data_IF_074630932073
#
_entry.id   IF_074630932073
#
_cell.length_a   1.000
_cell.length_b   1.000
_cell.length_c   1.000
_cell.angle_alpha   90.00
_cell.angle_beta   90.00
_cell.angle_gamma   90.00
#
_symmetry.space_group_name_H-M   'P 1'
#
loop_
_entity.id
_entity.type
_entity.pdbx_description
1 polymer ?
#
# COMPACT_ATOMS: atom_id res chain seq x y z
N UNK A 1 -10.02 12.01 -19.17
CA UNK A 1 -10.17 12.79 -17.53
C UNK A 1 -8.49 13.44 -17.56
N UNK A 2 -7.47 12.01 -17.05
CA UNK A 2 -6.13 12.61 -16.99
C UNK A 2 -5.55 13.68 -17.97
N UNK A 3 -5.63 14.05 -18.78
CA UNK A 3 -5.18 15.01 -20.32
C UNK A 3 -5.72 16.45 -19.50
N UNK A 4 -6.57 16.74 -19.04
CA UNK A 4 -7.07 17.75 -18.00
C UNK A 4 -6.22 18.46 -16.77
N UNK A 5 -6.11 17.42 -16.16
CA UNK A 5 -5.36 17.12 -14.97
C UNK A 5 -3.72 17.67 -15.29
N UNK A 6 -3.19 16.69 -16.30
CA UNK A 6 -1.95 16.97 -16.61
C UNK A 6 -1.92 18.77 -17.13
N UNK A 7 -2.53 18.94 -17.70
CA UNK A 7 -2.60 20.87 -18.06
C UNK A 7 -2.64 21.60 -17.06
N UNK A 8 -3.74 21.39 -15.92
CA UNK A 8 -3.69 22.03 -14.68
C UNK A 8 -2.07 22.08 -13.98
N UNK A 9 -1.66 20.58 -13.59
CA UNK A 9 -0.11 20.10 -12.82
C UNK A 9 0.85 21.33 -13.80
N UNK A 10 1.10 20.82 -14.95
CA UNK A 10 1.55 21.81 -16.08
C UNK A 10 2.02 23.53 -15.56
N UNK A 11 0.79 23.97 -15.71
CA UNK A 11 0.44 25.18 -15.72
C UNK A 11 0.34 25.47 -14.10
N UNK A 12 0.64 24.95 -13.04
CA UNK A 12 0.82 25.16 -11.79
C UNK A 12 2.25 25.16 -11.38
N UNK A 13 2.68 24.53 -12.07
CA UNK A 13 4.25 23.81 -12.00
C UNK A 13 5.14 25.29 -11.96
N UNK A 14 4.80 26.44 -12.60
CA UNK A 14 5.27 27.56 -12.47
C UNK A 14 5.78 28.37 -11.23
N UNK A 15 4.38 27.67 -10.44
CA UNK A 15 4.75 28.54 -8.91
C UNK A 15 5.99 27.65 -8.00
N UNK A 16 7.02 28.19 -7.43
CA UNK A 16 7.73 27.41 -6.24
C UNK A 16 6.88 26.53 -5.32
N UNK A 17 5.69 27.81 -4.53
CA UNK A 17 5.17 26.87 -3.99
C UNK A 17 4.14 25.48 -3.61
N UNK A 18 3.78 25.91 -5.30
CA UNK A 18 3.33 24.73 -5.85
C UNK A 18 4.11 23.33 -6.38
N UNK A 19 5.71 23.73 -5.92
CA UNK A 19 6.41 22.72 -6.45
C UNK A 19 6.08 21.09 -5.94
N UNK A 20 6.11 20.69 -4.70
CA UNK A 20 5.61 19.59 -3.67
C UNK A 20 4.63 18.76 -4.22
N UNK A 21 3.13 19.46 -4.52
CA UNK A 21 2.27 19.05 -5.02
C UNK A 21 1.84 18.57 -6.32
N UNK A 22 2.41 19.65 -7.41
CA UNK A 22 2.50 19.45 -8.74
C UNK A 22 3.44 18.03 -9.05
N UNK A 23 4.38 17.73 -8.14
CA UNK A 23 5.31 16.49 -8.81
C UNK A 23 4.70 15.31 -7.60
N UNK A 24 3.87 15.33 -6.72
CA UNK A 24 3.03 14.50 -6.03
C UNK A 24 2.04 13.76 -7.18
N UNK A 25 1.27 15.21 -7.21
CA UNK A 25 0.02 14.62 -8.53
C UNK A 25 0.63 14.22 -9.96
N UNK A 26 1.89 14.60 -10.38
CA UNK A 26 2.24 14.03 -11.25
C UNK A 26 3.13 12.96 -11.52
N UNK A 27 3.75 12.32 -10.46
CA UNK A 27 4.46 11.13 -10.25
C UNK A 27 3.13 9.74 -9.80
N UNK A 28 1.82 10.14 -9.52
CA UNK A 28 0.72 9.41 -8.85
C UNK A 28 -0.59 9.70 -10.30
N UNK A 29 0.05 10.28 -11.30
CA UNK A 29 -1.24 10.96 -12.67
C UNK A 29 -1.68 9.92 -13.47
N UNK A 30 -1.60 8.58 -13.54
CA UNK A 30 -2.79 7.19 -14.18
C UNK A 30 -3.37 6.81 -12.62
N UNK A 31 -2.87 7.15 -11.43
CA UNK A 31 -4.39 6.67 -10.37
C UNK A 31 -4.76 7.56 -9.77
N UNK A 32 -4.74 8.98 -9.85
CA UNK A 32 -5.67 9.60 -9.27
C UNK A 32 -7.55 9.47 -9.46
N UNK A 33 -7.46 8.59 -10.25
CA UNK A 33 -9.16 8.33 -11.13
C UNK A 33 -9.10 7.09 -11.19
N UNK A 34 -9.20 6.46 -10.18
CA UNK A 34 -9.15 4.98 -9.87
C UNK A 34 -10.75 4.96 -9.39
N UNK A 35 -11.02 5.46 -8.71
CA UNK A 35 -12.26 5.04 -7.84
C UNK A 35 -13.34 5.24 -9.21
N UNK A 36 -13.16 6.36 -9.82
CA UNK A 36 -13.89 6.68 -10.95
C UNK A 36 -13.90 5.57 -12.25
N UNK A 37 -12.49 5.04 -12.45
CA UNK A 37 -12.69 4.13 -13.50
C UNK A 37 -12.86 3.31 -13.37
N UNK A 38 -13.03 2.50 -12.30
CA UNK A 38 -13.07 1.19 -11.47
C UNK A 38 -14.35 0.78 -10.78
N UNK A 39 -15.57 0.02 -10.66
CA UNK A 39 -16.40 0.05 -10.10
C UNK A 39 -15.85 -0.48 -8.82
N UNK A 40 -16.69 -0.06 -7.42
CA UNK A 40 -16.54 -0.42 -6.37
C UNK A 40 -14.99 -0.22 -5.35
N UNK A 41 -14.52 0.21 -6.45
CA UNK A 41 -13.52 1.43 -5.41
C UNK A 41 -14.19 2.68 -4.40
N UNK A 42 -13.35 2.80 -3.50
CA UNK A 42 -14.14 3.70 -2.52
C UNK A 42 -13.16 5.30 -3.12
N UNK A 43 -13.65 6.23 -3.13
CA UNK A 43 -12.89 7.49 -3.22
C UNK A 43 -12.37 7.89 -1.80
N UNK A 44 -11.86 7.36 -1.11
CA UNK A 44 -11.36 7.22 -0.08
C UNK A 44 -10.12 6.35 0.49
N UNK A 45 -9.41 6.72 1.02
CA UNK A 45 -7.64 5.70 1.65
C UNK A 45 -8.01 4.82 3.03
N UNK A 46 -9.09 5.00 3.25
CA UNK A 46 -9.49 4.03 4.66
C UNK A 46 -9.45 2.75 4.58
N UNK A 47 -9.10 1.78 3.41
CA UNK A 47 -9.21 0.79 3.41
C UNK A 47 -7.66 0.69 2.91
N UNK A 48 -7.03 1.61 2.41
CA UNK A 48 -5.51 1.38 2.40
C UNK A 48 -4.90 1.22 3.62
N UNK A 49 -5.34 2.98 4.65
CA UNK A 49 -4.90 2.93 5.70
C UNK A 49 -5.00 2.18 6.90
N UNK A 50 -6.26 1.36 6.71
CA UNK A 50 -6.55 0.17 7.83
C UNK A 50 -5.63 -0.78 7.67
N UNK A 51 -5.45 -1.42 6.09
CA UNK A 51 -4.72 -2.40 5.78
C UNK A 51 -3.24 -1.86 6.35
N UNK A 52 -2.26 -0.82 6.35
CA UNK A 52 -1.39 -0.49 6.75
C UNK A 52 -1.07 -0.61 8.50
N UNK A 53 -1.87 -0.16 8.82
CA UNK A 53 -2.12 0.37 10.31
C UNK A 53 -1.78 -0.79 11.17
N UNK A 54 -1.90 -2.05 11.04
CA UNK A 54 -1.23 -3.07 11.92
C UNK A 54 -0.17 -3.33 11.50
N UNK A 55 0.70 -2.97 10.23
CA UNK A 55 2.05 -3.29 10.10
C UNK A 55 2.77 -2.11 10.62
N UNK A 56 2.39 -0.65 10.65
CA UNK A 56 2.92 0.82 11.33
C UNK A 56 3.24 0.28 12.55
N UNK A 57 1.82 -0.28 13.39
CA UNK A 57 1.75 -0.97 15.06
C UNK A 57 3.07 -1.56 15.67
N UNK A 58 3.20 -2.77 14.75
CA UNK A 58 4.33 -3.50 14.84
C UNK A 58 5.62 -3.29 14.74
N UNK A 59 5.75 -2.52 13.52
CA UNK A 59 6.83 -1.75 13.11
C UNK A 59 7.19 -0.98 14.47
N UNK A 60 6.80 -0.16 15.24
CA UNK A 60 6.73 0.49 16.48
C UNK A 60 7.15 -0.13 17.62
N UNK A 61 6.79 -1.41 17.58
CA UNK A 61 6.55 -2.17 18.97
C UNK A 61 7.96 -3.16 18.29
N UNK A 62 8.86 -3.23 17.17
CA UNK A 62 9.82 -3.49 17.68
C UNK A 62 11.18 -3.22 17.50
N UNK A 63 10.66 -2.15 16.98
CA UNK A 63 12.17 -0.83 17.10
C UNK A 63 12.43 -0.53 15.58
N UNK A 64 11.64 -1.18 14.77
CA UNK A 64 12.12 -0.69 13.14
C UNK A 64 12.96 -2.01 12.79
N UNK A 65 12.83 -2.11 11.17
CA UNK A 65 13.98 -3.30 11.23
C UNK A 65 15.45 -3.11 10.51
N UNK A 66 16.46 -3.52 10.78
CA UNK A 66 17.80 -3.01 10.84
C UNK A 66 18.62 -3.61 9.61
N UNK A 67 17.88 -4.38 8.71
CA UNK A 67 18.37 -5.09 7.55
C UNK A 67 17.32 -5.14 6.38
N UNK A 68 17.27 -5.88 5.39
CA UNK A 68 16.41 -5.55 4.25
C UNK A 68 16.23 -6.76 4.01
N UNK A 69 16.87 -7.77 4.68
CA UNK A 69 16.30 -8.97 4.97
C UNK A 69 15.18 -9.29 5.66
N UNK A 70 15.26 -8.82 7.05
CA UNK A 70 14.63 -8.28 8.22
C UNK A 70 12.79 -7.88 7.14
N UNK A 71 13.17 -6.84 6.72
CA UNK A 71 12.02 -5.92 6.25
C UNK A 71 11.23 -6.89 4.80
N UNK A 72 12.17 -7.59 4.19
CA UNK A 72 11.59 -8.89 3.02
C UNK A 72 10.87 -9.55 3.45
N UNK A 73 11.28 -10.33 5.13
CA UNK A 73 10.67 -11.60 5.60
C UNK A 73 9.44 -10.85 6.11
N UNK A 74 9.57 -9.72 7.28
CA UNK A 74 8.58 -9.02 7.90
C UNK A 74 7.19 -9.02 6.33
N UNK A 75 7.85 -8.20 5.29
CA UNK A 75 6.30 -7.63 4.77
C UNK A 75 6.00 -9.46 3.80
N UNK A 76 6.61 -10.28 3.40
CA UNK A 76 6.10 -11.60 3.19
C UNK A 76 5.28 -12.15 4.31
N UNK A 77 5.23 -12.12 5.73
CA UNK A 77 4.92 -12.73 6.43
C UNK A 77 3.31 -12.12 6.67
N UNK A 78 3.56 -10.64 6.49
CA UNK A 78 2.65 -9.30 6.64
C UNK A 78 1.26 -9.77 5.97
N UNK A 79 2.03 -9.91 4.95
CA UNK A 79 1.24 -10.06 3.04
C UNK A 79 0.16 -11.42 3.27
N UNK A 80 1.04 -12.78 3.64
CA UNK A 80 0.11 -14.00 3.50
C UNK A 80 -1.02 -13.66 5.06
N UNK A 81 -0.27 -13.34 6.12
CA UNK A 81 -1.09 -13.08 6.93
C UNK A 81 -2.54 -12.23 7.02
N UNK A 82 -2.45 -11.43 6.13
CA UNK A 82 -3.43 -10.61 5.63
C UNK A 82 -4.43 -10.98 4.74
N UNK A 83 -3.81 -11.92 3.77
CA UNK A 83 -4.61 -12.77 2.28
C UNK A 83 -5.03 -13.69 3.46
N UNK A 84 -4.77 -14.53 4.23
CA UNK A 84 -5.88 -15.61 4.78
C UNK A 84 -6.91 -15.14 5.80
N UNK A 85 -6.37 -13.92 6.38
CA UNK A 85 -7.43 -13.14 7.30
C UNK A 85 -8.87 -12.52 6.14
N UNK A 86 -8.23 -12.08 5.06
CA UNK A 86 -9.24 -11.47 4.01
C UNK A 86 -10.30 -12.95 3.11
N UNK A 87 -9.22 -13.40 3.40
CA UNK A 87 -9.75 -15.14 2.92
C UNK A 87 -10.97 -15.48 3.62
N UNK A 88 -10.83 -15.20 4.76
CA UNK A 88 -11.43 -15.94 6.13
C UNK A 88 -11.39 -17.01 6.17
N UNK A 89 -9.65 -17.74 6.07
CA UNK A 89 -9.30 -18.46 6.79
C UNK A 89 -8.26 -18.96 7.89
N UNK A 90 -8.38 -20.14 8.29
CA UNK A 90 -7.91 -20.16 10.31
C UNK A 90 -6.26 -19.91 9.86
N UNK A 91 -5.74 -19.21 10.20
CA UNK A 91 -4.07 -18.19 10.25
C UNK A 91 -3.63 -19.38 10.86
N UNK A 92 -3.24 -19.89 11.70
CA UNK A 92 -2.62 -20.84 12.34
C UNK A 92 -2.73 -22.19 11.55
N UNK A 93 -3.73 -22.53 11.12
CA UNK A 93 -3.73 -23.88 10.16
C UNK A 93 -2.91 -23.46 8.84
N UNK A 94 -3.10 -22.16 7.82
CA UNK A 94 -2.35 -21.92 7.19
C UNK A 94 -0.69 -21.93 7.26
N UNK A 95 -0.53 -21.28 8.58
CA UNK A 95 1.09 -20.78 8.91
C UNK A 95 1.57 -22.32 9.12
N UNK A 96 0.96 -23.14 9.23
CA UNK A 96 1.70 -24.73 9.80
C UNK A 96 1.05 -25.34 8.57
N UNK A 97 0.82 -25.29 7.72
CA UNK A 97 0.34 -25.88 6.26
C UNK A 97 2.26 -25.24 5.41
N UNK A 98 2.23 -23.96 5.42
CA UNK A 98 3.53 -23.42 5.16
C UNK A 98 4.52 -23.60 5.35
N UNK A 99 4.67 -23.95 6.83
CA UNK A 99 5.67 -24.27 7.07
C UNK A 99 6.30 -25.61 6.82
N UNK A 100 5.44 -26.72 6.94
CA UNK A 100 5.74 -27.83 6.91
C UNK A 100 5.67 -28.26 4.91
N UNK A 101 5.15 -27.44 4.60
CA UNK A 101 5.28 -27.48 3.19
C UNK A 101 7.00 -27.47 3.03
N UNK A 102 7.58 -26.67 3.34
CA UNK A 102 9.02 -26.18 2.81
C UNK A 102 9.88 -26.65 3.75
N UNK A 103 9.62 -27.76 4.42
CA UNK A 103 10.61 -28.37 5.89
C UNK A 103 10.77 -29.62 4.86
N UNK A 104 10.10 -30.57 3.87
CA UNK A 104 10.35 -31.64 2.96
C UNK A 104 11.00 -31.57 1.81
#
# INVERSE_FOLDING_TARGET
>A
MTKKLQKIVQYYARYEECQTITKYIHFHMESWFTCIKIAGVQPTNNYSEQAIRETVLVRKIIGAFRSVKGTETYETLASLIATWQYQKLDIKKELQRMLSSNLC
#
